data_IF_264723788312
#
_entry.id   IF_264723788312
#
_cell.length_a   1.000
_cell.length_b   1.000
_cell.length_c   1.000
_cell.angle_alpha   90.00
_cell.angle_beta   90.00
_cell.angle_gamma   90.00
#
_symmetry.space_group_name_H-M   'P 1'
#
loop_
_entity.id
_entity.type
_entity.pdbx_description
1 polymer ?
#
# COMPACT_ATOMS: atom_id res chain seq x y z
N UNK A 1 15.59 -24.63 10.03
CA UNK A 1 15.99 -23.00 10.56
C UNK A 1 14.25 -22.42 11.08
N UNK A 2 14.84 -21.54 12.39
CA UNK A 2 13.65 -20.98 12.52
C UNK A 2 13.08 -19.75 11.26
N UNK A 3 11.18 -20.08 11.69
CA UNK A 3 10.92 -19.13 11.08
C UNK A 3 10.15 -17.61 11.55
N UNK A 4 10.34 -16.80 11.35
CA UNK A 4 9.35 -15.47 11.74
C UNK A 4 8.27 -15.23 10.83
N UNK A 5 7.09 -14.98 11.67
CA UNK A 5 6.09 -14.80 11.41
C UNK A 5 5.61 -12.50 12.20
N UNK A 6 5.60 -12.29 11.59
CA UNK A 6 4.76 -10.67 11.45
C UNK A 6 3.48 -10.15 11.07
N UNK A 7 2.79 -9.69 12.03
CA UNK A 7 1.85 -8.77 11.96
C UNK A 7 1.80 -7.69 12.36
N UNK A 8 1.81 -6.72 11.51
CA UNK A 8 1.25 -4.76 11.77
C UNK A 8 -0.57 -5.29 11.79
N UNK A 9 -1.02 -4.89 12.75
CA UNK A 9 -2.50 -4.95 12.76
C UNK A 9 -3.24 -3.23 12.91
N UNK A 10 -3.39 -2.80 12.20
CA UNK A 10 -4.23 -1.62 12.35
C UNK A 10 -5.54 -1.52 11.96
N UNK A 11 -6.11 0.12 11.89
CA UNK A 11 -7.61 0.25 11.27
C UNK A 11 -7.28 0.57 9.88
N UNK A 12 -8.23 0.73 9.10
CA UNK A 12 -8.08 0.82 6.92
C UNK A 12 -7.09 1.77 7.20
N UNK A 13 -5.97 0.75 6.23
CA UNK A 13 -5.28 0.98 5.59
C UNK A 13 -6.02 1.81 4.04
N UNK A 14 -5.27 2.80 3.12
CA UNK A 14 -5.98 2.79 1.80
C UNK A 14 -5.78 2.01 0.88
N UNK A 15 -6.50 1.57 0.10
CA UNK A 15 -6.35 0.18 -0.73
C UNK A 15 -5.34 0.50 -1.63
N UNK A 16 -4.84 2.08 -2.25
CA UNK A 16 -3.43 2.28 -3.04
C UNK A 16 -2.58 2.47 -1.95
N UNK A 17 -2.45 2.53 -1.54
CA UNK A 17 -1.00 2.48 -0.32
C UNK A 17 -0.48 1.13 0.29
N UNK A 18 -1.13 0.10 0.20
CA UNK A 18 -0.92 -1.73 0.88
C UNK A 18 0.01 -2.14 0.02
N UNK A 19 -0.41 -2.27 -1.28
CA UNK A 19 0.74 -2.95 -1.54
C UNK A 19 2.39 -2.48 -1.70
N UNK A 20 2.53 -1.35 -1.80
CA UNK A 20 3.66 -0.45 -1.17
C UNK A 20 4.06 -0.85 0.00
N UNK A 21 3.34 -0.30 0.86
CA UNK A 21 3.84 -0.86 2.40
C UNK A 21 3.85 -2.12 2.79
N UNK A 22 3.47 -2.97 2.18
CA UNK A 22 3.60 -4.75 2.32
C UNK A 22 5.64 -4.82 1.90
N UNK A 23 5.33 -3.97 0.72
CA UNK A 23 7.09 -4.24 -0.23
C UNK A 23 8.03 -3.36 1.24
N UNK A 24 7.36 -2.65 0.95
CA UNK A 24 8.65 -1.52 1.80
C UNK A 24 8.95 -2.30 3.42
N UNK A 25 7.65 -2.72 4.05
CA UNK A 25 8.22 -3.66 5.31
C UNK A 25 9.20 -5.48 5.02
N UNK A 26 8.83 -5.92 4.17
CA UNK A 26 9.42 -6.31 3.32
C UNK A 26 11.17 -6.00 3.44
N UNK A 27 11.28 -5.19 2.67
CA UNK A 27 12.65 -4.82 2.30
C UNK A 27 13.66 -3.89 3.73
N UNK A 28 12.58 -3.69 4.27
CA UNK A 28 13.65 -2.69 5.02
C UNK A 28 13.69 -3.62 6.46
N UNK A 29 12.62 -4.86 6.71
CA UNK A 29 12.96 -5.99 7.62
C UNK A 29 13.79 -6.75 7.27
N UNK A 30 13.79 -7.05 6.12
CA UNK A 30 15.04 -7.96 5.32
C UNK A 30 16.05 -7.69 5.41
N UNK A 31 16.40 -6.41 5.12
CA UNK A 31 17.71 -5.51 4.48
C UNK A 31 18.34 -5.24 6.12
N UNK A 32 17.33 -5.41 6.95
CA UNK A 32 18.10 -4.97 8.30
C UNK A 32 18.79 -6.29 9.11
N UNK A 33 17.81 -7.66 8.61
CA UNK A 33 18.35 -8.72 9.09
C UNK A 33 19.50 -9.05 8.20
N UNK A 34 20.27 -9.02 7.44
CA UNK A 34 21.27 -8.79 6.55
C UNK A 34 22.17 -8.31 7.22
N UNK A 35 22.09 -7.08 7.03
CA UNK A 35 23.08 -6.22 8.37
C UNK A 35 23.55 -6.34 9.24
N UNK A 36 22.38 -6.82 10.18
CA UNK A 36 22.88 -7.06 11.40
C UNK A 36 23.59 -9.15 11.54
N UNK A 37 23.89 -9.25 10.43
CA UNK A 37 24.47 -10.81 10.08
C UNK A 37 23.37 -11.45 9.72
N UNK A 38 22.15 -12.04 9.62
CA UNK A 38 21.79 -13.30 9.57
C UNK A 38 21.12 -13.01 8.13
N UNK A 39 20.71 -14.86 7.94
CA UNK A 39 20.24 -15.24 6.54
C UNK A 39 19.10 -15.29 6.68
N UNK A 40 18.46 -15.87 5.58
CA UNK A 40 16.75 -16.60 5.66
C UNK A 40 16.82 -16.83 4.10
N UNK A 41 15.96 -17.53 4.06
CA UNK A 41 15.74 -18.78 2.36
C UNK A 41 14.78 -18.18 2.24
N UNK A 42 13.77 -17.67 2.52
CA UNK A 42 12.37 -16.89 1.74
C UNK A 42 11.89 -15.65 2.54
N UNK A 43 11.17 -14.55 1.71
CA UNK A 43 10.39 -13.96 2.72
C UNK A 43 9.01 -13.49 1.59
N UNK A 44 8.02 -13.61 2.32
CA UNK A 44 7.11 -13.01 1.74
C UNK A 44 5.45 -12.15 2.12
N UNK A 45 5.63 -10.98 1.78
CA UNK A 45 4.63 -9.73 2.12
C UNK A 45 3.49 -10.46 2.02
N UNK A 46 2.08 -9.85 2.94
CA UNK A 46 1.00 -10.21 2.36
C UNK A 46 0.04 -8.73 3.05
N UNK A 47 -1.00 -8.89 2.58
CA UNK A 47 -1.58 -7.31 3.30
C UNK A 47 -3.22 -6.90 2.72
N UNK A 48 -4.09 -6.75 3.91
CA UNK A 48 -5.20 -6.76 4.11
C UNK A 48 -5.82 -5.16 4.29
N UNK A 49 -7.09 -4.54 4.20
CA UNK A 49 -7.21 -3.43 4.52
C UNK A 49 -6.86 -3.20 5.66
N UNK A 50 -6.08 -3.92 6.92
CA UNK A 50 -5.87 -3.98 8.23
C UNK A 50 -5.21 -4.31 8.95
N UNK A 51 -3.78 -4.73 7.78
CA UNK A 51 -3.18 -5.87 8.06
C UNK A 51 -1.80 -5.68 7.13
N UNK A 52 -0.55 -5.82 7.90
CA UNK A 52 0.71 -5.98 6.72
C UNK A 52 1.21 -7.10 7.41
N UNK A 53 1.77 -7.94 6.95
CA UNK A 53 2.08 -9.26 7.42
C UNK A 53 3.02 -9.69 6.84
N UNK A 54 4.20 -9.99 7.32
CA UNK A 54 5.37 -11.04 6.88
C UNK A 54 5.94 -12.15 7.25
N UNK A 55 5.66 -13.41 6.15
CA UNK A 55 6.51 -14.39 6.79
C UNK A 55 7.78 -14.44 5.91
N UNK A 56 8.83 -14.68 7.22
CA UNK A 56 10.03 -15.14 6.88
C UNK A 56 10.57 -16.61 7.27
N UNK A 57 10.93 -17.11 6.21
CA UNK A 57 11.48 -18.87 5.94
C UNK A 57 12.93 -18.73 6.47
N UNK A 58 13.34 -20.03 7.00
CA UNK A 58 14.70 -20.42 7.06
C UNK A 58 15.52 -19.31 7.60
N UNK A 59 15.13 -18.39 8.25
CA UNK A 59 16.29 -17.28 9.39
C UNK A 59 17.10 -17.97 10.22
N UNK A 60 18.11 -17.66 10.30
CA UNK A 60 19.47 -18.26 11.12
C UNK A 60 19.02 -17.59 12.85
N UNK A 61 19.00 -18.22 13.83
CA UNK A 61 19.40 -18.61 15.12
C UNK A 61 20.19 -17.32 15.66
N UNK A 62 20.76 -16.87 15.01
CA UNK A 62 21.94 -16.16 15.82
C UNK A 62 22.92 -15.69 14.97
N UNK A 63 23.81 -14.29 14.81
CA UNK A 63 24.08 -13.74 13.56
C UNK A 63 25.73 -14.15 13.89
N UNK A 64 26.40 -13.96 12.71
CA UNK A 64 28.00 -14.77 13.01
C UNK A 64 29.14 -13.74 13.90
N UNK A 65 29.94 -14.71 14.89
CA UNK A 65 30.42 -13.70 15.35
C UNK A 65 31.53 -13.20 14.31
N UNK A 66 31.98 -11.81 14.69
CA UNK A 66 32.32 -11.32 13.83
C UNK A 66 34.41 -11.10 14.65
N UNK A 67 35.14 -11.36 14.30
CA UNK A 67 36.65 -11.57 14.25
C UNK A 67 37.06 -10.71 13.50
N UNK A 68 38.08 -9.43 13.85
CA UNK A 68 38.48 -8.61 13.04
C UNK A 68 39.69 -8.28 13.51
N UNK A 69 40.84 -8.35 12.86
CA UNK A 69 41.73 -8.43 12.95
C UNK A 69 42.66 -6.46 12.54
N UNK A 70 42.38 -5.60 13.75
CA UNK A 70 43.25 -4.14 13.14
C UNK A 70 44.65 -4.37 13.25
N UNK A 71 45.39 -4.15 12.33
CA UNK A 71 46.49 -3.66 12.25
C UNK A 71 46.81 -2.32 12.60
N UNK A 72 48.12 -2.32 13.85
CA UNK A 72 48.20 -1.11 14.30
C UNK A 72 49.94 -0.98 14.25
N UNK A 73 50.15 -0.09 14.51
CA UNK A 73 51.51 0.75 14.50
C UNK A 73 52.40 -0.12 14.86
N UNK A 74 53.96 0.04 14.46
CA UNK A 74 55.30 -0.52 15.35
C UNK A 74 55.29 -0.22 16.33
N UNK A 75 55.67 -1.17 17.30
CA UNK A 75 56.37 -1.14 18.64
C UNK A 75 56.60 -0.10 19.45
N UNK A 76 57.59 0.40 18.49
CA UNK A 76 58.22 1.70 18.91
C UNK A 76 57.90 3.05 18.15
N UNK A 77 56.78 3.17 17.77
CA UNK A 77 55.81 4.23 17.35
C UNK A 77 55.23 5.13 18.13
N UNK A 78 55.34 6.81 18.14
CA UNK A 78 55.20 7.65 18.92
C UNK A 78 53.62 7.60 19.58
N UNK A 79 53.80 7.71 20.96
CA UNK A 79 52.60 7.45 21.76
C UNK A 79 51.31 8.43 21.11
N UNK A 80 51.29 9.14 20.45
CA UNK A 80 50.07 9.60 19.55
C UNK A 80 49.78 8.97 18.50
N UNK A 81 50.02 7.68 17.87
CA UNK A 81 50.00 7.18 17.13
C UNK A 81 49.66 5.49 18.16
N UNK A 82 49.91 5.43 19.19
CA UNK A 82 49.42 3.99 19.68
C UNK A 82 48.18 4.39 20.19
N UNK A 83 47.56 5.85 20.68
CA UNK A 83 46.56 6.09 21.47
C UNK A 83 45.36 6.17 20.00
N UNK A 84 45.71 6.50 19.01
CA UNK A 84 45.10 6.47 17.84
C UNK A 84 44.66 5.33 16.90
N UNK A 85 45.68 4.67 17.64
CA UNK A 85 45.04 2.74 17.60
C UNK A 85 44.41 2.29 18.14
N UNK A 86 44.50 2.83 19.45
CA UNK A 86 43.81 2.13 21.02
C UNK A 86 42.27 2.75 20.58
N UNK A 87 42.16 3.84 19.90
CA UNK A 87 40.78 4.72 19.86
C UNK A 87 40.06 4.23 18.74
N UNK A 88 40.61 3.81 17.89
CA UNK A 88 40.45 2.83 16.44
C UNK A 88 39.93 1.88 17.34
N UNK A 89 40.69 0.72 17.38
CA UNK A 89 40.35 -0.34 18.05
C UNK A 89 39.44 -0.67 19.25
N UNK A 90 39.15 0.53 19.78
CA UNK A 90 38.29 0.43 20.92
C UNK A 90 38.67 -0.09 21.62
N UNK A 91 40.13 -0.48 22.00
CA UNK A 91 40.43 -0.73 23.65
C UNK A 91 41.25 0.33 24.30
N UNK A 92 40.91 -0.17 26.09
CA UNK A 92 41.31 0.65 26.81
C UNK A 92 42.84 0.86 26.71
N UNK A 93 43.32 0.07 26.64
CA UNK A 93 44.89 0.33 26.89
C UNK A 93 45.39 -0.59 26.13
N UNK A 94 47.06 -0.53 25.89
CA UNK A 94 47.63 -1.07 24.93
C UNK A 94 48.22 -2.85 25.29
N UNK A 95 47.78 -2.48 26.52
CA UNK A 95 48.10 -4.35 27.07
C UNK A 95 47.12 -5.63 26.53
N UNK A 96 45.78 -4.89 25.52
CA UNK A 96 44.75 -5.56 25.36
C UNK A 96 44.95 -5.48 23.68
N UNK A 97 46.43 -5.36 23.37
CA UNK A 97 47.05 -5.53 21.78
C UNK A 97 48.02 -6.66 21.88
N UNK A 98 47.74 -7.49 21.12
CA UNK A 98 48.88 -8.73 20.29
C UNK A 98 49.95 -8.00 19.69
N UNK A 99 51.42 -8.47 19.93
CA UNK A 99 52.68 -8.17 19.41
C UNK A 99 52.93 -8.83 18.31
N UNK A 100 52.95 -8.79 16.82
CA UNK A 100 53.19 -9.90 15.97
C UNK A 100 54.38 -8.93 15.29
N UNK A 101 55.21 -10.06 15.08
CA UNK A 101 56.37 -10.07 14.24
C UNK A 101 56.78 -10.13 13.02
N UNK A 102 57.03 -9.11 12.10
CA UNK A 102 57.18 -8.85 10.86
C UNK A 102 58.71 -9.02 10.31
N UNK A 103 59.60 -10.06 9.82
CA UNK A 103 60.73 -9.83 9.25
C UNK A 103 61.26 -8.66 8.63
N UNK A 104 60.52 -8.12 7.55
CA UNK A 104 60.63 -6.53 6.96
C UNK A 104 59.85 -5.96 7.74
N UNK A 105 59.23 -5.50 8.62
CA UNK A 105 58.76 -4.34 9.19
C UNK A 105 59.15 -3.99 10.76
N UNK A 106 59.28 -4.87 11.26
CA UNK A 106 59.95 -5.26 12.69
C UNK A 106 58.35 -5.44 13.54
N UNK A 107 58.37 -5.11 14.92
CA UNK A 107 57.13 -5.89 15.99
C UNK A 107 55.82 -4.66 15.82
N UNK A 108 54.84 -5.17 15.71
CA UNK A 108 53.63 -4.58 15.19
C UNK A 108 52.71 -4.90 16.26
N UNK A 109 51.94 -4.23 16.84
CA UNK A 109 50.30 -3.99 17.46
C UNK A 109 49.22 -4.65 16.55
N UNK A 110 48.80 -5.47 17.27
CA UNK A 110 47.21 -6.38 16.66
C UNK A 110 46.10 -6.07 17.14
N UNK A 111 45.50 -5.78 16.83
CA UNK A 111 44.32 -5.76 18.14
C UNK A 111 43.06 -6.65 16.99
N UNK A 112 42.79 -8.01 18.15
CA UNK A 112 42.22 -8.53 17.95
C UNK A 112 40.47 -8.34 18.61
N UNK A 113 40.07 -8.36 17.40
CA UNK A 113 38.13 -7.49 18.23
C UNK A 113 37.40 -8.61 17.41
N UNK A 114 36.82 -9.08 18.79
CA UNK A 114 35.50 -10.57 18.81
C UNK A 114 34.42 -9.47 19.21
N UNK A 115 33.79 -9.84 18.43
CA UNK A 115 31.87 -9.20 18.77
C UNK A 115 31.41 -10.55 18.50
N UNK A 116 30.52 -10.60 19.71
CA UNK A 116 29.55 -12.01 19.98
C UNK A 116 28.92 -11.91 19.14
N UNK A 117 27.93 -12.96 18.05
CA UNK A 117 26.89 -12.96 17.46
C UNK A 117 25.23 -12.18 18.62
N UNK A 118 24.64 -11.99 17.94
CA UNK A 118 23.50 -11.87 18.72
C UNK A 118 22.39 -12.68 18.13
N UNK A 119 21.21 -13.21 19.74
CA UNK A 119 20.96 -14.01 18.75
C UNK A 119 19.52 -13.23 17.39
N UNK A 120 18.78 -14.03 17.19
CA UNK A 120 17.88 -13.75 16.14
C UNK A 120 16.61 -12.89 16.96
N UNK A 121 15.98 -13.31 18.02
CA UNK A 121 15.19 -12.81 18.53
C UNK A 121 15.66 -11.20 19.49
N UNK A 122 17.11 -10.81 19.71
CA UNK A 122 17.41 -9.79 20.13
C UNK A 122 17.34 -8.71 18.97
N UNK A 123 17.68 -9.18 17.81
CA UNK A 123 17.69 -8.70 16.41
C UNK A 123 16.53 -8.00 16.28
N UNK A 124 15.40 -8.82 15.48
CA UNK A 124 14.17 -8.56 15.49
C UNK A 124 13.21 -7.60 16.92
N UNK A 125 13.56 -7.60 18.05
CA UNK A 125 13.01 -7.19 19.06
C UNK A 125 13.59 -5.00 18.92
N UNK A 126 14.81 -5.47 18.50
CA UNK A 126 15.07 -3.87 18.21
C UNK A 126 14.79 -3.41 16.54
N UNK A 127 14.94 -4.13 15.19
CA UNK A 127 14.57 -4.06 14.28
C UNK A 127 13.11 -3.38 14.28
N UNK A 128 12.17 -4.52 14.10
CA UNK A 128 10.82 -4.02 14.46
C UNK A 128 10.80 -2.49 14.71
N UNK A 129 10.54 -2.56 16.33
CA UNK A 129 10.35 -0.72 16.23
C UNK A 129 11.07 -0.11 15.69
N UNK A 130 12.10 0.23 15.13
CA UNK A 130 12.72 1.10 14.39
C UNK A 130 12.23 1.39 13.76
N UNK A 131 12.07 0.09 12.57
CA UNK A 131 10.91 -0.17 11.35
C UNK A 131 9.58 0.53 11.72
N UNK A 132 9.42 0.48 12.42
CA UNK A 132 7.19 1.00 12.88
C UNK A 132 8.12 2.46 12.78
N UNK A 133 8.86 2.60 13.98
CA UNK A 133 9.08 4.59 14.25
C UNK A 133 9.24 5.42 12.75
N UNK A 134 10.09 4.91 11.96
CA UNK A 134 10.93 5.05 10.60
C UNK A 134 10.00 4.67 9.72
N UNK A 135 8.70 4.16 9.22
CA UNK A 135 8.08 3.55 8.34
C UNK A 135 7.42 4.86 7.25
N UNK A 136 7.66 4.37 5.86
CA UNK A 136 8.28 5.61 4.70
C UNK A 136 7.00 5.94 3.78
N UNK A 137 5.24 6.32 5.32
CA UNK A 137 4.29 6.51 4.91
C UNK A 137 4.36 7.89 3.71
N UNK A 138 3.54 7.62 2.82
CA UNK A 138 3.45 8.69 1.81
C UNK A 138 2.54 9.70 2.54
N UNK A 139 1.50 9.42 3.49
CA UNK A 139 0.99 10.15 4.47
C UNK A 139 0.69 9.80 5.29
N UNK A 140 1.50 9.57 6.80
CA UNK A 140 1.50 9.46 7.82
C UNK A 140 0.49 10.34 9.05
N UNK A 141 -0.43 9.91 10.09
CA UNK A 141 -0.98 10.64 11.12
C UNK A 141 -0.53 10.08 12.41
N UNK A 142 -0.69 11.24 13.72
CA UNK A 142 -0.69 11.10 14.61
C UNK A 142 -2.24 11.37 15.59
N UNK A 143 -2.37 9.77 16.68
CA UNK A 143 -3.69 9.72 16.60
C UNK A 143 -3.98 9.79 18.41
N UNK A 144 -5.07 9.66 19.00
CA UNK A 144 -5.32 9.46 20.23
C UNK A 144 -4.53 10.73 21.30
N UNK A 145 -4.90 10.82 22.22
CA UNK A 145 -4.13 11.97 23.17
C UNK A 145 -2.73 12.45 23.19
N UNK A 146 -1.76 11.08 22.89
CA UNK A 146 -0.27 10.78 22.40
C UNK A 146 -0.18 12.28 21.91
N UNK A 147 -1.15 12.17 20.79
CA UNK A 147 -0.68 13.28 19.26
C UNK A 147 -0.12 14.54 20.10
N UNK A 148 -0.53 14.42 21.39
CA UNK A 148 -0.39 16.36 21.71
C UNK A 148 1.21 16.66 22.15
N UNK A 149 2.03 14.98 22.14
CA UNK A 149 3.37 15.25 22.87
C UNK A 149 3.84 15.07 21.25
N UNK A 150 5.41 16.20 21.63
CA UNK A 150 6.58 15.01 20.59
C UNK A 150 7.02 13.95 20.58
N UNK A 151 6.98 13.57 19.57
CA UNK A 151 7.62 11.91 19.62
C UNK A 151 6.57 11.00 19.61
N UNK A 152 5.10 11.10 19.30
CA UNK A 152 4.45 10.28 18.93
C UNK A 152 4.48 9.73 17.91
N UNK A 153 4.23 7.80 18.15
CA UNK A 153 4.08 7.32 16.60
C UNK A 153 3.04 7.86 15.37
N UNK A 154 4.16 8.12 14.67
CA UNK A 154 3.02 8.17 13.42
C UNK A 154 3.09 7.20 12.21
N UNK A 155 1.50 6.65 12.16
CA UNK A 155 1.43 5.96 11.06
C UNK A 155 0.03 6.07 10.27
N UNK A 156 -0.15 5.52 9.23
CA UNK A 156 -1.25 5.43 8.39
C UNK A 156 -2.56 5.82 8.99
N UNK A 157 -2.65 4.92 9.86
CA UNK A 157 -4.02 4.89 10.91
C UNK A 157 -3.70 4.13 12.18
N UNK A 158 -4.63 4.39 13.06
CA UNK A 158 -4.33 3.72 14.80
C UNK A 158 -3.50 2.08 14.38
N UNK A 159 -2.51 2.12 14.67
CA UNK A 159 -1.71 0.53 15.04
C UNK A 159 -2.49 -0.10 16.22
N UNK A 160 -2.88 -1.27 15.47
CA UNK A 160 -4.09 -1.65 16.85
C UNK A 160 -3.43 -3.09 17.96
N UNK A 161 -2.53 -3.95 16.95
CA UNK A 161 -1.80 -5.04 17.38
C UNK A 161 -0.58 -5.51 16.59
N UNK A 162 0.29 -5.92 17.30
CA UNK A 162 1.58 -6.36 16.57
C UNK A 162 2.00 -7.81 16.76
N UNK A 163 1.61 -9.15 16.04
CA UNK A 163 2.08 -10.09 16.45
C UNK A 163 3.34 -10.56 15.85
N UNK A 164 4.21 -10.86 17.12
CA UNK A 164 6.06 -11.26 16.35
C UNK A 164 6.31 -12.98 17.51
N UNK A 165 6.48 -13.55 16.34
CA UNK A 165 6.55 -15.12 16.42
C UNK A 165 7.42 -15.76 15.77
N UNK A 166 8.23 -16.72 16.59
CA UNK A 166 10.03 -17.02 15.97
C UNK A 166 9.98 -17.81 16.51
N UNK A 167 10.75 -18.88 15.59
CA UNK A 167 11.06 -20.38 15.84
C UNK A 167 10.79 -21.46 15.07
N UNK A 168 11.76 -22.46 15.27
CA UNK A 168 11.61 -24.00 14.02
C UNK A 168 10.66 -24.54 14.08
N UNK A 169 10.18 -25.00 12.91
CA UNK A 169 9.30 -25.47 12.81
C UNK A 169 8.84 -27.01 13.29
N UNK A 170 9.46 -27.49 13.71
CA UNK A 170 9.84 -28.31 14.90
C UNK A 170 9.11 -28.52 16.50
N UNK A 171 9.24 -26.50 16.52
CA UNK A 171 9.02 -26.95 18.17
C UNK A 171 8.33 -25.78 18.25
N UNK A 172 8.05 -25.41 19.83
CA UNK A 172 6.78 -24.28 19.95
C UNK A 172 7.48 -23.20 19.42
N UNK A 173 7.36 -21.87 18.96
CA UNK A 173 7.65 -20.48 18.40
C UNK A 173 7.57 -19.70 19.86
N UNK A 174 8.69 -18.66 19.73
CA UNK A 174 8.26 -17.92 21.18
C UNK A 174 8.39 -16.59 20.56
N UNK A 175 7.46 -15.51 21.39
CA UNK A 175 7.09 -14.26 21.07
C UNK A 175 8.61 -13.63 21.50
N UNK A 176 8.98 -12.85 20.15
CA UNK A 176 9.81 -11.90 19.98
C UNK A 176 9.12 -10.57 21.33
N UNK A 177 9.63 -10.45 22.07
CA UNK A 177 9.11 -9.25 22.97
C UNK A 177 9.50 -7.94 22.91
N UNK A 178 8.99 -7.01 22.54
CA UNK A 178 9.30 -5.28 22.44
C UNK A 178 7.78 -4.75 22.65
N UNK A 179 7.94 -3.32 23.04
CA UNK A 179 6.78 -2.47 22.93
C UNK A 179 7.47 -1.25 22.05
N UNK A 180 6.19 -1.04 21.66
CA UNK A 180 6.33 0.30 21.23
C UNK A 180 4.70 1.27 21.68
N UNK A 181 5.09 2.21 21.93
CA UNK A 181 4.31 2.95 21.85
C UNK A 181 2.36 2.67 23.01
N UNK A 182 3.43 1.23 23.82
CA UNK A 182 2.05 0.98 24.80
C UNK A 182 1.55 -0.16 23.96
N UNK A 183 2.25 -0.24 22.74
CA UNK A 183 1.54 -1.83 21.82
C UNK A 183 2.72 -2.56 22.16
N UNK A 184 2.55 -3.47 23.05
CA UNK A 184 3.52 -5.08 23.26
C UNK A 184 3.15 -5.75 22.32
N UNK A 185 4.32 -6.79 21.62
CA UNK A 185 4.29 -7.78 20.73
C UNK A 185 3.64 -8.78 21.40
N UNK A 186 2.96 -9.78 20.51
CA UNK A 186 2.75 -11.31 20.82
C UNK A 186 2.15 -11.60 20.00
N UNK A 187 1.09 -12.85 20.29
CA UNK A 187 0.75 -14.23 19.68
C UNK A 187 -0.63 -14.02 19.28
N UNK A 188 -1.14 -13.02 19.24
CA UNK A 188 -3.24 -12.70 19.27
C UNK A 188 -2.97 -11.77 18.15
N UNK A 189 -3.41 -12.40 17.23
CA UNK A 189 -4.53 -11.87 15.83
C UNK A 189 -5.93 -11.56 16.44
N UNK A 190 -6.39 -11.21 14.83
CA UNK A 190 -8.39 -10.93 15.35
C UNK A 190 -8.42 -11.50 13.43
N UNK A 191 -9.85 -11.55 13.88
CA UNK A 191 -10.29 -12.27 12.16
C UNK A 191 -11.23 -11.34 11.50
N UNK A 192 -12.33 -11.50 10.69
CA UNK A 192 -13.00 -10.25 10.15
C UNK A 192 -13.93 -9.14 11.28
N UNK A 193 -13.55 -8.14 11.32
CA UNK A 193 -14.43 -7.10 12.21
C UNK A 193 -16.02 -7.60 12.32
N UNK A 194 -16.52 -7.96 11.82
CA UNK A 194 -17.77 -8.46 11.87
C UNK A 194 -18.24 -9.72 12.10
N UNK A 195 -17.72 -10.49 11.58
CA UNK A 195 -17.91 -11.67 11.46
C UNK A 195 -16.77 -12.50 12.05
N UNK A 196 -16.05 -12.69 12.95
CA UNK A 196 -14.99 -12.97 13.85
C UNK A 196 -14.25 -12.24 14.73
N UNK A 197 -15.08 -11.29 15.66
CA UNK A 197 -14.17 -10.09 15.96
C UNK A 197 -13.37 -10.66 17.30
N UNK A 198 -13.24 -11.84 17.88
CA UNK A 198 -13.08 -12.70 18.85
C UNK A 198 -11.16 -12.95 18.65
N UNK A 199 -10.48 -12.43 19.53
CA UNK A 199 -9.50 -13.02 19.65
C UNK A 199 -8.81 -14.45 19.48
N UNK A 200 -7.61 -14.50 18.33
CA UNK A 200 -7.02 -15.68 17.76
C UNK A 200 -5.58 -15.75 18.18
N UNK A 201 -5.29 -16.65 18.58
CA UNK A 201 -3.95 -17.42 19.63
C UNK A 201 -3.03 -17.92 18.44
N UNK A 202 -2.20 -17.21 17.44
CA UNK A 202 -1.65 -18.27 16.63
C UNK A 202 -0.05 -18.19 16.98
N UNK A 203 0.84 -19.51 16.38
CA UNK A 203 2.13 -20.02 16.46
C UNK A 203 3.04 -19.56 15.60
N UNK A 204 2.53 -19.78 14.03
CA UNK A 204 3.41 -19.59 13.19
C UNK A 204 2.35 -19.51 11.95
N UNK A 205 3.30 -19.39 10.72
CA UNK A 205 2.08 -18.99 9.60
C UNK A 205 1.39 -19.85 8.64
N UNK A 206 1.49 -21.08 9.28
CA UNK A 206 0.45 -21.37 8.36
C UNK A 206 -0.77 -22.14 9.33
N UNK A 207 -0.71 -22.05 10.81
CA UNK A 207 -1.81 -22.20 11.38
C UNK A 207 -2.35 -20.80 11.85
N UNK A 208 -1.90 -19.42 11.50
CA UNK A 208 -2.42 -18.39 11.49
C UNK A 208 -3.26 -17.43 9.83
N UNK A 209 -2.32 -18.77 9.51
CA UNK A 209 -3.31 -18.57 7.80
C UNK A 209 -4.95 -19.21 7.93
N UNK A 210 -4.73 -20.66 8.32
CA UNK A 210 -5.91 -21.54 8.29
C UNK A 210 -6.74 -20.42 9.46
N UNK A 211 -6.58 -19.90 10.75
CA UNK A 211 -7.15 -19.47 11.40
C UNK A 211 -7.89 -18.54 10.71
N UNK A 212 -7.20 -17.39 10.43
CA UNK A 212 -7.64 -16.61 9.73
C UNK A 212 -8.65 -16.23 8.46
N UNK A 213 -8.36 -17.83 7.76
CA UNK A 213 -9.60 -17.99 6.42
C UNK A 213 -10.63 -18.08 7.06
N UNK A 214 -10.63 -18.87 8.56
CA UNK A 214 -12.23 -19.64 9.58
C UNK A 214 -11.95 -18.74 9.81
N UNK A 215 -11.43 -17.22 10.04
CA UNK A 215 -12.25 -15.96 11.15
C UNK A 215 -12.62 -15.08 9.80
N UNK A 216 -13.27 -15.33 8.27
CA UNK A 216 -13.34 -14.76 7.45
C UNK A 216 -12.18 -13.69 6.78
N UNK A 217 -11.08 -13.98 6.72
CA UNK A 217 -10.49 -13.19 6.61
C UNK A 217 -9.07 -14.34 5.16
N UNK A 218 -9.46 -13.55 3.72
CA UNK A 218 -8.30 -13.99 2.86
C UNK A 218 -7.15 -13.18 3.03
N UNK A 219 -6.21 -13.98 3.56
CA UNK A 219 -4.63 -13.06 3.58
C UNK A 219 -4.19 -12.65 2.39
N UNK A 220 -4.06 -13.86 1.58
CA UNK A 220 -3.43 -13.20 0.09
C UNK A 220 -4.07 -12.10 -0.52
N UNK A 221 -3.76 -11.38 -1.19
CA UNK A 221 -4.39 -10.34 -2.16
C UNK A 221 -4.83 -10.69 -3.49
N UNK A 222 -3.46 -11.69 -3.90
CA UNK A 222 -3.36 -12.41 -5.41
C UNK A 222 -5.17 -13.24 -5.23
N UNK A 223 -4.93 -14.00 -4.28
CA UNK A 223 -5.75 -14.81 -3.82
C UNK A 223 -7.31 -14.18 -3.65
N UNK A 224 -7.42 -12.80 -2.86
CA UNK A 224 -8.39 -12.19 -3.19
C UNK A 224 -8.85 -11.65 -4.66
N UNK A 225 -7.86 -11.36 -5.42
CA UNK A 225 -8.19 -10.80 -6.49
C UNK A 225 -9.56 -12.18 -7.54
N UNK A 226 -8.51 -13.46 -7.33
CA UNK A 226 -8.96 -14.12 -8.53
C UNK A 226 -10.36 -15.19 -7.97
N UNK A 227 -10.62 -14.68 -6.44
CA UNK A 227 -12.05 -14.94 -5.58
C UNK A 227 -12.70 -14.08 -6.31
N UNK A 228 -12.73 -12.80 -6.87
CA UNK A 228 -13.24 -11.53 -6.85
C UNK A 228 -13.75 -11.83 -8.32
N UNK A 229 -12.45 -12.23 -9.18
CA UNK A 229 -12.64 -12.07 -10.86
C UNK A 229 -13.63 -13.08 -11.09
N UNK A 230 -13.10 -14.56 -10.39
CA UNK A 230 -14.51 -15.64 -10.62
C UNK A 230 -15.47 -15.61 -10.49
N UNK A 231 -15.85 -14.72 -9.15
CA UNK A 231 -17.33 -14.76 -8.83
C UNK A 231 -17.79 -13.31 -9.75
N UNK A 232 -16.93 -12.65 -10.03
CA UNK A 232 -17.60 -11.36 -10.55
C UNK A 232 -18.32 -11.68 -12.28
N UNK A 233 -17.57 -12.95 -12.71
CA UNK A 233 -17.44 -13.44 -14.45
C UNK A 233 -18.70 -14.27 -14.21
N UNK A 234 -18.37 -15.09 -13.14
CA UNK A 234 -19.59 -16.00 -13.08
C UNK A 234 -20.78 -15.61 -12.82
N UNK A 235 -21.09 -14.54 -12.37
CA UNK A 235 -22.56 -13.72 -11.61
C UNK A 235 -22.85 -12.79 -12.95
N UNK A 236 -22.18 -12.09 -13.62
CA UNK A 236 -22.25 -11.51 -15.19
C UNK A 236 -23.06 -12.73 -16.03
N UNK A 237 -21.72 -13.87 -15.97
CA UNK A 237 -22.59 -14.61 -17.59
C UNK A 237 -23.57 -15.47 -16.72
N UNK A 238 -24.22 -15.69 -15.63
CA UNK A 238 -25.45 -16.12 -15.07
C UNK A 238 -26.77 -15.30 -15.72
N UNK A 239 -26.45 -14.26 -15.94
CA UNK A 239 -27.52 -12.99 -15.70
C UNK A 239 -27.08 -12.37 -17.62
N UNK A 240 -26.73 -13.42 -18.78
CA UNK A 240 -26.41 -13.06 -19.82
C UNK A 240 -25.28 -11.77 -20.13
N UNK A 241 -24.82 -11.76 -19.61
CA UNK A 241 -24.00 -10.56 -19.55
C UNK A 241 -22.60 -10.44 -19.51
N UNK A 242 -21.56 -9.85 -19.73
CA UNK A 242 -19.85 -9.79 -19.36
C UNK A 242 -19.42 -9.19 -18.67
N UNK A 243 -18.63 -9.15 -17.92
CA UNK A 243 -17.89 -8.40 -17.16
C UNK A 243 -17.12 -7.23 -17.98
N UNK A 244 -16.95 -6.19 -17.68
CA UNK A 244 -16.08 -5.30 -18.21
C UNK A 244 -14.97 -5.45 -16.89
N UNK A 245 -13.68 -6.04 -17.88
CA UNK A 245 -12.71 -6.22 -16.45
C UNK A 245 -11.41 -4.49 -16.91
N UNK A 246 -11.05 -4.44 -15.56
CA UNK A 246 -10.55 -3.43 -15.31
C UNK A 246 -9.40 -4.34 -13.84
N UNK A 247 -8.28 -4.22 -14.19
CA UNK A 247 -7.35 -4.41 -13.37
C UNK A 247 -6.89 -3.68 -12.40
N UNK A 248 -6.89 -2.54 -12.70
CA UNK A 248 -6.48 -1.08 -11.53
C UNK A 248 -7.81 -1.51 -10.51
N UNK A 249 -8.88 -1.25 -11.11
CA UNK A 249 -10.22 -1.20 -10.01
C UNK A 249 -10.06 -2.48 -9.58
N UNK A 250 -9.58 -4.28 -9.42
CA UNK A 250 -9.70 -5.44 -9.01
C UNK A 250 -8.78 -5.15 -7.88
N UNK A 251 -7.62 -4.65 -8.12
CA UNK A 251 -6.21 -4.59 -7.39
C UNK A 251 -7.13 -2.87 -6.12
N UNK A 252 -7.43 -2.37 -6.62
CA UNK A 252 -7.94 -1.99 -5.50
C UNK A 252 -8.90 -2.01 -4.85
N UNK A 253 -10.19 -2.43 -5.51
CA UNK A 253 -11.11 -3.36 -4.65
C UNK A 253 -10.90 -4.76 -3.89
N UNK A 254 -9.72 -5.26 -4.12
CA UNK A 254 -9.25 -6.29 -3.23
C UNK A 254 -8.35 -6.08 -2.08
N UNK A 255 -8.18 -4.56 -1.76
CA UNK A 255 -7.40 -3.84 -0.94
C UNK A 255 -8.94 -3.06 -0.15
N UNK A 256 -9.70 -3.16 -0.88
CA UNK A 256 -10.97 -2.96 0.35
C UNK A 256 -11.74 -3.73 0.89
N UNK A 257 -11.55 -5.21 0.70
CA UNK A 257 -12.21 -6.30 2.08
C UNK A 257 -10.85 -7.03 1.97
N UNK A 258 -11.49 -7.78 3.35
CA UNK A 258 -10.97 -8.98 4.21
C UNK A 258 -11.32 -10.36 3.34
N UNK A 259 -12.98 -10.15 3.40
CA UNK A 259 -13.60 -11.21 3.02
C UNK A 259 -14.53 -10.84 1.51
N UNK A 260 -14.11 -11.34 0.43
CA UNK A 260 -15.21 -10.83 -0.61
C UNK A 260 -16.20 -11.73 -0.86
N UNK A 261 -17.47 -10.45 -1.43
CA UNK A 261 -18.40 -11.11 -1.59
C UNK A 261 -18.81 -10.07 -2.46
N UNK A 262 -19.39 -10.75 -3.47
CA UNK A 262 -19.66 -10.48 -4.98
C UNK A 262 -20.89 -10.08 -5.43
N UNK A 263 -21.86 -8.90 -5.28
CA UNK A 263 -23.26 -9.09 -5.85
C UNK A 263 -23.39 -7.82 -6.58
N UNK A 264 -24.55 -8.47 -7.60
CA UNK A 264 -25.25 -7.79 -8.57
C UNK A 264 -25.99 -6.73 -8.22
N UNK A 265 -25.61 -5.10 -8.86
CA UNK A 265 -26.58 -4.07 -8.61
C UNK A 265 -27.12 -3.47 -9.88
N UNK A 266 -28.08 -2.83 -9.90
CA UNK A 266 -28.84 -2.28 -11.19
C UNK A 266 -29.22 -1.04 -10.70
N UNK A 267 -29.41 0.05 -12.03
CA UNK A 267 -29.42 1.25 -11.91
C UNK A 267 -30.41 1.27 -13.61
N UNK A 268 -31.22 2.20 -13.38
CA UNK A 268 -32.07 2.23 -14.20
C UNK A 268 -31.84 3.23 -16.13
N UNK A 269 -32.24 1.78 -16.44
CA UNK A 269 -32.10 2.27 -18.33
C UNK A 269 -31.94 3.40 -19.18
N UNK A 270 -33.05 4.34 -18.28
CA UNK A 270 -32.76 5.69 -18.76
C UNK A 270 -31.33 6.03 -18.80
N UNK A 271 -30.36 5.96 -17.60
CA UNK A 271 -29.39 6.40 -18.03
C UNK A 271 -28.20 5.69 -19.28
N UNK A 272 -28.22 4.45 -19.56
CA UNK A 272 -27.87 4.21 -20.51
C UNK A 272 -27.84 5.25 -22.01
N UNK A 273 -28.47 6.41 -21.70
CA UNK A 273 -28.68 7.45 -22.76
C UNK A 273 -27.28 8.45 -23.01
N UNK A 274 -26.37 8.42 -21.80
CA UNK A 274 -25.32 9.34 -21.37
C UNK A 274 -23.92 8.46 -22.17
N UNK A 275 -22.84 8.58 -22.49
CA UNK A 275 -21.57 7.67 -23.27
C UNK A 275 -21.51 6.70 -22.30
N UNK A 276 -20.97 5.57 -22.69
CA UNK A 276 -20.55 4.72 -21.88
C UNK A 276 -19.38 4.39 -20.83
N UNK A 277 -18.31 5.67 -21.52
CA UNK A 277 -17.30 6.47 -20.66
C UNK A 277 -17.53 6.57 -19.41
N UNK A 278 -18.65 7.33 -19.85
CA UNK A 278 -19.42 8.57 -18.32
C UNK A 278 -19.80 8.18 -16.89
N UNK A 279 -20.74 6.60 -17.58
CA UNK A 279 -21.34 5.64 -16.85
C UNK A 279 -19.89 4.75 -16.20
N UNK A 280 -19.15 4.00 -17.16
CA UNK A 280 -18.02 3.34 -16.81
C UNK A 280 -17.36 4.27 -15.37
N UNK A 281 -16.94 5.69 -15.40
CA UNK A 281 -16.15 6.41 -14.73
C UNK A 281 -16.35 6.85 -13.61
N UNK A 282 -17.95 7.09 -14.21
CA UNK A 282 -18.77 7.78 -12.58
C UNK A 282 -19.11 6.20 -11.19
N UNK A 283 -19.35 5.54 -11.59
CA UNK A 283 -19.23 4.08 -11.01
C UNK A 283 -18.07 3.67 -10.86
N UNK A 284 -16.88 3.89 -11.71
CA UNK A 284 -15.86 3.22 -11.32
C UNK A 284 -15.21 4.15 -9.80
N UNK A 285 -14.77 5.65 -10.63
CA UNK A 285 -14.42 6.37 -9.16
C UNK A 285 -15.22 6.39 -8.07
N UNK A 286 -16.62 6.74 -7.81
CA UNK A 286 -17.68 7.07 -6.88
C UNK A 286 -17.69 5.35 -5.96
N UNK A 287 -18.22 4.42 -6.60
CA UNK A 287 -18.30 3.35 -6.21
C UNK A 287 -17.79 2.20 -6.22
N UNK A 288 -16.52 2.28 -6.74
CA UNK A 288 -15.52 0.98 -6.86
C UNK A 288 -16.40 -0.33 -7.70
N UNK A 289 -17.26 -0.21 -8.73
CA UNK A 289 -17.68 -1.04 -9.09
C UNK A 289 -17.49 -1.13 -10.14
N UNK A 290 -17.51 -2.36 -10.89
CA UNK A 290 -17.65 -2.85 -12.32
C UNK A 290 -18.46 -3.13 -12.63
N UNK A 291 -18.29 -1.93 -14.34
CA UNK A 291 -19.75 -1.99 -15.38
C UNK A 291 -19.88 -3.56 -15.97
N UNK A 292 -21.08 -3.97 -16.81
CA UNK A 292 -21.39 -5.33 -17.76
C UNK A 292 -21.51 -4.56 -18.53
N UNK A 293 -21.72 -5.49 -19.99
CA UNK A 293 -22.37 -5.41 -20.89
C UNK A 293 -22.94 -6.47 -21.70
N UNK A 294 -24.32 -6.25 -22.47
CA UNK A 294 -24.42 -7.28 -22.97
C UNK A 294 -23.23 -8.22 -23.99
N UNK A 295 -23.79 -9.64 -23.78
CA UNK A 295 -22.74 -10.64 -24.32
C UNK A 295 -22.75 -10.72 -26.26
N UNK A 296 -21.10 -10.21 -26.26
CA UNK A 296 -20.95 -10.39 -27.72
C UNK A 296 -21.41 -8.55 -28.22
N UNK A 297 -21.93 -7.52 -27.47
CA UNK A 297 -22.03 -6.56 -27.76
C UNK A 297 -20.72 -5.57 -26.75
N UNK A 298 -19.53 -5.07 -27.55
CA UNK A 298 -18.25 -4.26 -27.15
C UNK A 298 -18.60 -2.70 -26.81
N UNK A 299 -19.23 -2.13 -27.28
CA UNK A 299 -19.61 -0.54 -27.45
C UNK A 299 -20.56 -0.18 -26.27
N UNK A 300 -21.64 -1.63 -26.13
CA UNK A 300 -22.47 -1.30 -24.90
C UNK A 300 -22.83 -1.67 -23.70
N UNK A 301 -23.07 -0.64 -22.75
CA UNK A 301 -23.08 -0.95 -21.63
C UNK A 301 -24.47 -1.90 -21.29
N UNK A 302 -24.79 -2.55 -20.46
CA UNK A 302 -25.77 -3.09 -19.45
C UNK A 302 -26.09 -1.69 -18.31
N UNK A 303 -27.44 -2.19 -18.01
CA UNK A 303 -27.85 -1.23 -16.87
C UNK A 303 -27.69 -2.39 -15.17
N UNK A 304 -26.64 -3.19 -15.56
CA UNK A 304 -26.12 -3.59 -14.09
C UNK A 304 -24.49 -3.71 -13.89
N UNK A 305 -24.30 -2.97 -12.67
CA UNK A 305 -23.21 -3.07 -12.29
C UNK A 305 -22.52 -4.28 -11.19
N UNK A 306 -20.97 -4.75 -10.85
CA UNK A 306 -20.98 -5.79 -9.85
C UNK A 306 -19.85 -4.74 -8.99
N UNK A 307 -20.22 -5.00 -7.54
CA UNK A 307 -20.00 -4.13 -6.58
C UNK A 307 -19.17 -6.01 -5.78
N UNK A 308 -17.78 -5.74 -4.39
CA UNK A 308 -17.93 -6.26 -3.99
C UNK A 308 -17.77 -5.76 -2.23
N UNK A 309 -18.82 -6.79 -1.29
CA UNK A 309 -18.61 -6.13 -0.29
C UNK A 309 -17.75 -6.72 0.51
N UNK A 310 -17.84 -6.36 1.85
CA UNK A 310 -16.61 -6.91 2.82
C UNK A 310 -17.45 -8.25 3.98
N UNK A 311 -18.79 -8.00 3.88
CA UNK A 311 -20.00 -8.87 4.62
C UNK A 311 -20.60 -9.51 3.75
N UNK A 312 -20.73 -10.79 4.19
CA UNK A 312 -21.67 -11.89 4.21
C UNK A 312 -23.04 -11.54 5.12
N UNK A 313 -24.15 -10.90 4.32
CA UNK A 313 -25.18 -10.27 4.71
C UNK A 313 -26.27 -11.35 4.95
N UNK A 314 -27.28 -11.44 5.59
CA UNK A 314 -28.42 -12.54 6.06
C UNK A 314 -29.51 -12.65 4.85
N UNK A 315 -29.63 -11.41 3.93
CA UNK A 315 -30.39 -11.59 3.49
C UNK A 315 -29.95 -11.77 1.85
N UNK A 316 -29.13 -12.49 1.96
CA UNK A 316 -27.90 -12.44 0.55
C UNK A 316 -27.20 -11.74 -0.12
N UNK A 317 -27.61 -10.31 0.45
CA UNK A 317 -26.57 -8.89 0.13
C UNK A 317 -28.19 -8.01 -0.38
N UNK A 318 -28.82 -8.40 -0.70
CA UNK A 318 -30.11 -7.45 -1.39
C UNK A 318 -30.01 -6.15 -0.63
N UNK A 319 -30.03 -5.78 0.17
CA UNK A 319 -29.84 -4.43 0.42
C UNK A 319 -28.59 -4.02 0.30
N UNK A 320 -27.68 -4.46 0.23
CA UNK A 320 -26.53 -4.20 -0.18
C UNK A 320 -26.72 -3.63 -1.36
N UNK A 321 -26.59 -4.46 -2.34
CA UNK A 321 -26.75 -4.26 -4.01
C UNK A 321 -27.93 -3.21 -4.00
N UNK A 322 -28.67 -3.02 -3.31
CA UNK A 322 -30.29 -1.84 -3.40
C UNK A 322 -29.77 -0.59 -3.06
N UNK A 323 -28.79 -0.50 -2.19
CA UNK A 323 -28.27 0.84 -1.35
C UNK A 323 -27.39 1.12 -2.20
N UNK A 324 -26.42 1.10 -2.50
CA UNK A 324 -25.34 0.98 -3.95
C UNK A 324 -26.01 1.33 -5.13
N UNK A 325 -27.05 0.58 -5.76
CA UNK A 325 -28.08 1.08 -6.73
C UNK A 325 -28.65 2.72 -6.13
N UNK A 326 -28.79 2.73 -5.39
CA UNK A 326 -29.48 4.12 -4.71
C UNK A 326 -27.94 5.44 -4.92
N UNK A 327 -27.04 4.77 -4.58
CA UNK A 327 -25.85 5.86 -4.75
C UNK A 327 -25.48 5.79 -5.87
N UNK A 328 -24.93 5.22 -7.12
CA UNK A 328 -24.81 5.03 -7.88
C UNK A 328 -25.56 6.00 -8.78
N UNK A 329 -27.18 5.39 -8.90
CA UNK A 329 -28.37 6.24 -9.41
C UNK A 329 -28.12 8.25 -9.18
N UNK A 330 -27.62 8.26 -7.86
CA UNK A 330 -27.86 9.74 -7.36
C UNK A 330 -26.84 9.96 -8.55
N UNK A 331 -25.48 9.51 -8.14
CA UNK A 331 -24.21 9.94 -9.56
C UNK A 331 -24.34 9.88 -10.88
N UNK A 332 -25.19 9.10 -11.38
CA UNK A 332 -25.83 8.94 -12.52
C UNK A 332 -26.62 10.13 -12.94
N UNK A 333 -27.45 10.48 -11.91
CA UNK A 333 -28.58 11.37 -11.99
C UNK A 333 -27.39 13.02 -12.51
N UNK A 334 -26.79 13.10 -11.72
CA UNK A 334 -25.51 14.40 -11.60
C UNK A 334 -25.08 14.36 -12.83
N UNK A 335 -24.59 13.18 -13.50
CA UNK A 335 -23.54 13.18 -14.77
C UNK A 335 -24.67 13.10 -15.64
N UNK A 336 -26.02 12.57 -15.62
CA UNK A 336 -27.11 13.37 -16.81
C UNK A 336 -27.77 14.46 -16.93
N UNK A 337 -27.47 15.42 -15.76
CA UNK A 337 -27.84 16.47 -15.50
C UNK A 337 -26.59 17.41 -16.19
N UNK A 338 -25.29 17.65 -16.09
CA UNK A 338 -24.32 17.90 -16.86
C UNK A 338 -23.98 17.18 -18.35
N UNK A 339 -24.15 15.84 -18.64
CA UNK A 339 -24.30 15.87 -19.74
C UNK A 339 -25.72 16.32 -20.93
N UNK A 340 -26.59 16.46 -20.57
CA UNK A 340 -27.49 17.39 -20.84
C UNK A 340 -27.66 19.04 -20.99
N UNK A 341 -27.10 19.62 -19.88
CA UNK A 341 -26.73 20.96 -19.86
C UNK A 341 -25.32 21.22 -21.28
N UNK A 342 -24.53 19.98 -20.94
CA UNK A 342 -23.53 20.17 -21.57
C UNK A 342 -23.98 19.91 -23.39
N UNK A 343 -25.10 19.69 -23.56
CA UNK A 343 -25.59 19.52 -25.14
C UNK A 343 -26.19 20.86 -24.95
N UNK A 344 -26.45 22.04 -24.61
CA UNK A 344 -27.06 23.28 -24.64
C UNK A 344 -26.41 24.54 -24.95
N UNK A 345 -26.86 25.23 -25.70
CA UNK A 345 -26.48 26.59 -25.79
C UNK A 345 -25.79 27.23 -24.34
N UNK A 346 -24.97 28.01 -24.89
CA UNK A 346 -24.35 29.21 -23.32
C UNK A 346 -25.25 30.27 -23.44
N UNK A 347 -25.24 31.02 -21.98
CA UNK A 347 -26.14 31.91 -22.37
C UNK A 347 -25.73 32.77 -22.58
N UNK A 348 -24.34 33.28 -22.49
CA UNK A 348 -23.92 34.29 -22.93
C UNK A 348 -23.17 34.37 -24.86
N UNK A 349 -23.76 33.07 -25.29
CA UNK A 349 -23.22 33.24 -26.96
C UNK A 349 -22.89 34.09 -27.42
N UNK A 350 -23.77 35.23 -27.58
CA UNK A 350 -23.57 36.35 -28.87
C UNK A 350 -22.36 36.83 -28.24
N UNK A 351 -21.77 36.72 -27.16
CA UNK A 351 -20.47 37.28 -26.73
C UNK A 351 -19.28 36.42 -26.95
N UNK A 352 -19.88 35.39 -27.71
CA UNK A 352 -18.15 34.61 -28.00
C UNK A 352 -17.95 34.39 -29.78
N UNK A 353 -18.95 35.24 -30.20
CA UNK A 353 -18.32 35.06 -31.83
C UNK A 353 -16.80 36.06 -32.31
N UNK A 354 -16.42 37.17 -31.62
CA UNK A 354 -14.93 37.36 -31.94
C UNK A 354 -14.34 36.12 -31.31
N UNK A 355 -13.88 35.19 -30.58
CA UNK A 355 -13.15 34.35 -30.06
C UNK A 355 -13.61 33.05 -30.55
N UNK A 356 -14.74 32.76 -31.51
CA UNK A 356 -15.29 31.74 -32.24
C UNK A 356 -14.44 32.08 -33.70
N UNK A 357 -14.66 33.24 -34.22
CA UNK A 357 -13.70 33.88 -35.52
C UNK A 357 -12.32 33.83 -35.50
N UNK A 358 -11.96 34.04 -34.03
CA UNK A 358 -10.22 33.47 -33.82
C UNK A 358 -9.83 32.27 -34.15
N UNK A 359 -10.33 31.50 -33.66
CA UNK A 359 -10.51 29.85 -33.40
C UNK A 359 -11.15 28.98 -34.73
N UNK A 360 -11.81 29.71 -35.63
CA UNK A 360 -12.44 29.11 -36.57
C UNK A 360 -13.57 27.37 -35.88
N UNK A 361 -14.24 28.06 -34.79
CA UNK A 361 -15.52 27.54 -34.17
C UNK A 361 -16.63 27.61 -34.69
N UNK A 362 -17.85 26.67 -34.93
CA UNK A 362 -18.68 26.47 -34.93
C UNK A 362 -19.77 26.53 -34.26
N UNK A 363 -19.96 27.36 -33.45
CA UNK A 363 -20.94 28.05 -32.20
C UNK A 363 -22.40 27.17 -32.42
N UNK A 364 -22.75 26.76 -33.41
CA UNK A 364 -23.65 25.42 -33.10
C UNK A 364 -23.40 25.12 -32.40
N UNK A 365 -22.44 23.97 -32.29
CA UNK A 365 -21.70 22.58 -31.74
C UNK A 365 -21.14 23.52 -29.71
N UNK A 366 -21.91 22.30 -29.06
CA UNK A 366 -21.76 23.35 -27.74
C UNK A 366 -20.56 22.86 -27.17
N UNK A 367 -19.10 22.01 -27.91
CA UNK A 367 -18.01 21.70 -27.53
C UNK A 367 -17.08 23.38 -28.02
N UNK A 368 -17.82 23.74 -29.05
CA UNK A 368 -17.28 25.16 -29.54
C UNK A 368 -17.46 26.45 -28.90
N UNK A 369 -18.77 26.16 -28.66
CA UNK A 369 -18.85 27.47 -27.62
C UNK A 369 -18.25 27.72 -26.26
N UNK A 370 -17.93 26.13 -25.60
CA UNK A 370 -17.08 26.13 -24.30
C UNK A 370 -15.55 26.59 -24.64
N UNK A 371 -14.69 26.52 -25.78
CA UNK A 371 -13.91 26.20 -26.30
C UNK A 371 -13.83 28.45 -26.44
N UNK A 372 -14.95 28.70 -27.06
CA UNK A 372 -14.46 30.11 -27.33
C UNK A 372 -14.68 31.24 -26.07
N UNK A 373 -15.99 30.42 -25.16
CA UNK A 373 -16.10 30.84 -24.07
C UNK A 373 -14.95 31.20 -22.85
N UNK A 374 -13.95 30.05 -23.17
CA UNK A 374 -12.44 29.91 -22.26
C UNK A 374 -12.00 31.25 -22.27
N UNK A 375 -11.52 31.51 -23.67
CA UNK A 375 -10.71 32.65 -24.27
C UNK A 375 -11.43 34.05 -24.19
N UNK A 376 -12.81 33.75 -24.44
CA UNK A 376 -13.56 34.89 -23.63
C UNK A 376 -13.89 35.55 -22.56
N UNK A 377 -13.29 34.51 -21.81
CA UNK A 377 -13.24 35.05 -20.18
C UNK A 377 -11.75 35.14 -20.00
N UNK A 378 -11.20 35.12 -20.63
CA UNK A 378 -9.19 35.35 -20.76
C UNK A 378 -9.01 34.50 -19.83
N UNK A 379 -9.29 33.34 -19.12
CA UNK A 379 -9.48 32.14 -18.35
C UNK A 379 -7.44 32.04 -18.05
N UNK A 380 -6.99 32.22 -17.45
CA UNK A 380 -5.47 32.54 -16.82
C UNK A 380 -5.04 30.73 -16.94
N UNK A 381 -4.00 30.48 -18.21
CA UNK A 381 -3.83 29.13 -17.69
C UNK A 381 -2.39 29.13 -16.68
N UNK A 382 -1.65 30.23 -16.78
CA UNK A 382 -0.43 30.53 -15.78
C UNK A 382 -0.27 31.60 -16.27
N UNK A 383 0.40 32.44 -15.21
CA UNK A 383 1.09 33.80 -15.26
C UNK A 383 2.26 34.40 -15.84
N UNK A 384 2.94 33.32 -16.32
CA UNK A 384 3.90 33.49 -17.21
C UNK A 384 3.67 32.89 -19.07
N UNK A 385 2.75 32.38 -18.84
CA UNK A 385 2.27 31.40 -20.44
C UNK A 385 1.07 32.02 -20.68
N UNK A 386 0.39 32.58 -19.65
CA UNK A 386 -0.92 33.71 -19.87
C UNK A 386 -2.17 33.08 -20.04
N UNK A 387 -3.32 32.95 -21.38
CA UNK A 387 -4.19 32.45 -21.12
C UNK A 387 -4.60 31.04 -21.53
N UNK A 388 -5.58 30.66 -21.48
CA UNK A 388 -5.79 29.15 -21.96
C UNK A 388 -6.11 29.33 -23.68
N UNK A 389 -6.36 30.08 -24.14
CA UNK A 389 -6.38 31.15 -25.55
C UNK A 389 -5.20 30.75 -26.20
N UNK A 390 -4.13 31.57 -25.33
CA UNK A 390 -2.90 32.00 -26.29
C UNK A 390 -1.90 30.35 -25.87
N UNK A 391 -2.68 29.46 -24.96
CA UNK A 391 -1.61 28.30 -24.94
C UNK A 391 -2.33 27.57 -26.48
N UNK A 392 -3.51 27.45 -26.50
CA UNK A 392 -4.07 26.30 -27.71
C UNK A 392 -3.15 27.10 -28.95
N UNK A 393 -3.55 28.65 -28.91
CA UNK A 393 -2.56 29.11 -30.67
C UNK A 393 -1.17 28.23 -30.61
N UNK A 394 -0.32 28.75 -29.49
CA UNK A 394 0.67 28.22 -29.63
C UNK A 394 1.01 26.58 -30.22
N UNK A 395 -0.15 25.74 -29.39
CA UNK A 395 0.00 24.62 -29.43
C UNK A 395 -0.53 23.90 -30.77
N UNK A 396 -1.52 24.96 -31.73
CA UNK A 396 -1.93 24.49 -32.98
C UNK A 396 -0.48 24.92 -34.05
N UNK A 397 0.01 26.06 -33.86
CA UNK A 397 1.49 26.30 -34.43
C UNK A 397 2.40 25.74 -34.32
N UNK A 398 2.65 24.45 -33.55
CA UNK A 398 3.62 23.14 -32.93
C UNK A 398 3.30 22.29 -34.06
N UNK A 399 2.11 21.94 -34.30
CA UNK A 399 1.13 21.19 -34.89
C UNK A 399 1.30 21.05 -36.71
N UNK A 400 1.53 22.42 -36.60
CA UNK A 400 1.91 23.03 -38.39
C UNK A 400 3.20 22.80 -38.53
#
# INVERSE_FOLDING_TARGET
MPDLLLELRSEEIPARMQRKAAGDLRKMLTDGLVEAGLTYEAAREYWTPRRLTLDIRGLTARSKDINEEIKGPSTSAPEQAVQGFLRKAGLSSIAEAHVHSDPKKGDFYVAHISKPGRAAEQIIADLVPDIIRNFPWPKSMRWGPASAKPGSLRWVRPLQSILCTFGPETEEPVVVDFEIDGIRSGNITYGHRFHAPDAITVRRFDDYVSKLEAAKVVLDADRRKEIILADARNLAFANGLDLVEDEGLLEEVSGLVEWPVVLMGEFEEAFLAIPAEVIRLTIRANQKCFVTRPQGVDDALSNRFILTANIEARDGGKEIAHGNGKVVRARLSDALYFWTTDQGDLPDLAELEASAEKFGLDLKKPLDQRMARLDHLGVTFHAKLGTQGERVERIKRLAE
#
